data_IF_554286003671
#
_entry.id   IF_554286003671
#
_cell.length_a   1.000
_cell.length_b   1.000
_cell.length_c   1.000
_cell.angle_alpha   90.00
_cell.angle_beta   90.00
_cell.angle_gamma   90.00
#
_symmetry.space_group_name_H-M   'P 1'
#
loop_
_entity.id
_entity.type
_entity.pdbx_description
1 polymer ?
#
# COMPACT_ATOMS: atom_id res chain seq x y z
N UNK A 1 2.42 -6.50 -20.08
CA UNK A 1 3.17 -6.71 -19.54
C UNK A 1 3.40 -8.50 -19.10
N UNK A 2 4.65 -9.06 -18.71
CA UNK A 2 4.72 -10.54 -18.72
C UNK A 2 3.59 -10.99 -17.69
N UNK A 3 3.11 -12.28 -17.67
CA UNK A 3 2.20 -12.59 -16.41
C UNK A 3 2.79 -13.01 -15.20
N UNK A 4 4.00 -13.18 -15.12
CA UNK A 4 4.32 -12.97 -14.03
C UNK A 4 4.98 -11.63 -13.27
N UNK A 5 4.90 -10.96 -13.72
CA UNK A 5 5.08 -9.38 -13.36
C UNK A 5 3.54 -8.54 -12.63
N UNK A 6 2.57 -9.23 -13.46
CA UNK A 6 1.11 -8.76 -12.82
C UNK A 6 0.95 -9.07 -11.65
N UNK A 7 1.45 -10.75 -11.33
CA UNK A 7 1.12 -11.64 -10.55
C UNK A 7 1.78 -11.09 -8.83
N UNK A 8 2.91 -11.07 -9.51
CA UNK A 8 4.10 -10.38 -8.48
C UNK A 8 3.21 -8.79 -7.97
N UNK A 9 2.90 -8.04 -8.54
CA UNK A 9 1.99 -6.61 -8.65
C UNK A 9 1.13 -6.52 -7.39
N UNK A 10 0.17 -8.10 -8.09
CA UNK A 10 -1.78 -8.56 -7.32
C UNK A 10 -1.16 -9.00 -5.83
N UNK A 11 0.28 -9.33 -5.51
CA UNK A 11 0.55 -10.29 -4.34
C UNK A 11 1.25 -8.30 -3.17
N UNK A 12 2.08 -8.06 -4.25
CA UNK A 12 2.57 -6.79 -3.29
C UNK A 12 1.53 -5.90 -2.98
N UNK A 13 0.25 -5.74 -3.97
CA UNK A 13 -1.15 -4.90 -3.38
C UNK A 13 -1.68 -5.21 -2.20
N UNK A 14 -1.91 -6.84 -2.14
CA UNK A 14 -2.40 -7.41 -0.72
C UNK A 14 -1.50 -6.97 0.34
N UNK A 15 -0.10 -7.95 0.19
CA UNK A 15 0.53 -6.98 1.30
C UNK A 15 0.84 -5.70 2.06
N UNK A 16 0.72 -4.24 0.39
CA UNK A 16 0.14 -2.97 1.26
C UNK A 16 -0.92 -3.15 1.90
N UNK A 17 -1.69 -3.40 1.48
CA UNK A 17 -3.20 -3.22 2.04
C UNK A 17 -2.80 -3.84 3.60
N UNK A 18 -2.75 -5.48 3.87
CA UNK A 18 -2.26 -6.08 4.67
C UNK A 18 -1.82 -4.71 5.85
N UNK A 19 -0.28 -4.51 5.47
CA UNK A 19 0.09 -3.15 6.05
C UNK A 19 0.06 -2.08 6.60
N UNK A 20 -1.38 -1.35 6.11
CA UNK A 20 -2.00 -0.45 5.81
C UNK A 20 -2.88 -0.82 6.98
N UNK A 21 -3.82 -1.86 6.68
CA UNK A 21 -4.88 -2.36 7.89
C UNK A 21 -3.98 -2.14 9.23
N UNK A 22 -2.91 -3.05 9.16
CA UNK A 22 -2.27 -3.12 10.71
C UNK A 22 -2.08 -2.32 11.55
N UNK A 23 -1.07 -1.20 10.38
CA UNK A 23 -0.77 0.60 11.00
C UNK A 23 -2.34 1.33 11.41
N UNK A 24 -3.70 1.31 10.77
CA UNK A 24 -4.43 1.76 11.19
C UNK A 24 -4.97 1.27 12.61
N UNK A 25 -4.79 0.22 12.41
CA UNK A 25 -5.82 -0.48 14.42
C UNK A 25 -4.38 -0.15 14.80
N UNK A 26 -3.29 -0.09 15.04
CA UNK A 26 -1.92 0.20 15.74
C UNK A 26 -2.16 1.57 16.30
N UNK A 27 -2.90 2.15 15.43
CA UNK A 27 -3.00 4.13 15.19
C UNK A 27 -2.99 4.26 16.70
N UNK A 28 -4.93 3.63 16.86
CA UNK A 28 -5.43 4.14 18.47
C UNK A 28 -4.59 4.30 19.22
N UNK A 29 -3.16 3.60 19.63
CA UNK A 29 -2.59 3.35 20.51
C UNK A 29 -1.00 3.85 20.38
N UNK A 30 -0.87 4.53 19.16
CA UNK A 30 0.11 5.71 19.20
C UNK A 30 0.06 7.02 19.58
N UNK A 31 1.22 7.09 20.85
CA UNK A 31 1.68 8.40 21.39
C UNK A 31 1.93 9.44 20.02
N UNK A 32 2.08 11.20 20.53
CA UNK A 32 1.91 12.09 19.72
C UNK A 32 3.25 12.18 18.96
N UNK A 33 4.63 11.54 19.02
CA UNK A 33 5.60 11.26 18.19
C UNK A 33 5.24 10.09 17.17
N UNK A 34 4.76 8.98 17.36
CA UNK A 34 4.34 8.14 16.81
C UNK A 34 3.06 8.28 16.08
N UNK A 35 2.46 8.91 16.21
CA UNK A 35 1.22 9.39 15.18
C UNK A 35 1.81 10.66 13.95
N UNK A 36 2.71 11.21 14.09
CA UNK A 36 3.40 12.40 13.58
C UNK A 36 4.01 10.94 12.76
N UNK A 37 5.21 10.44 12.85
CA UNK A 37 6.07 9.18 12.17
C UNK A 37 4.93 8.43 11.48
N UNK A 38 4.23 7.90 11.95
CA UNK A 38 3.26 6.74 11.57
C UNK A 38 2.29 7.33 10.51
N UNK A 39 1.48 8.57 10.45
CA UNK A 39 1.07 9.09 9.78
C UNK A 39 1.75 9.57 8.21
N UNK A 40 3.20 9.73 8.17
CA UNK A 40 3.75 10.13 7.06
C UNK A 40 4.09 8.64 6.60
N UNK A 41 4.55 7.83 6.96
CA UNK A 41 4.41 6.30 6.48
C UNK A 41 3.24 5.28 5.64
N UNK A 42 1.92 5.54 6.89
CA UNK A 42 0.86 5.95 6.03
C UNK A 42 0.34 6.35 4.75
N UNK A 43 0.98 7.46 4.51
CA UNK A 43 0.41 8.65 3.09
C UNK A 43 1.60 7.65 1.93
N UNK A 44 2.28 7.22 2.43
CA UNK A 44 3.62 6.61 1.59
C UNK A 44 3.04 5.38 1.07
N UNK A 45 2.74 4.58 2.07
CA UNK A 45 1.95 3.06 1.42
C UNK A 45 1.04 3.70 0.96
N UNK A 46 0.12 4.11 1.32
CA UNK A 46 -1.28 4.90 0.24
C UNK A 46 -1.00 4.66 -0.85
N UNK A 47 0.14 5.67 -1.12
CA UNK A 47 0.47 6.30 -2.51
C UNK A 47 1.19 5.07 -3.40
N UNK A 48 2.14 4.80 -2.40
CA UNK A 48 2.22 3.10 -3.45
C UNK A 48 1.24 2.52 -4.00
N UNK A 49 0.45 2.19 -3.25
CA UNK A 49 -0.88 1.76 -3.02
C UNK A 49 -1.59 1.74 -4.41
N UNK A 50 -1.48 3.23 -4.78
CA UNK A 50 -2.02 3.80 -5.69
C UNK A 50 -1.93 3.57 -6.76
N UNK A 51 -0.20 4.44 -6.99
CA UNK A 51 0.35 4.03 -8.27
C UNK A 51 0.58 2.39 -8.85
N UNK A 52 0.64 1.32 -7.82
CA UNK A 52 0.46 -0.08 -8.01
C UNK A 52 -0.85 -0.16 -8.39
N UNK A 53 -1.75 0.07 -8.07
CA UNK A 53 -3.13 0.18 -8.51
C UNK A 53 -2.95 0.60 -10.42
N UNK A 54 -2.65 1.71 -10.37
CA UNK A 54 -2.78 2.87 -11.85
C UNK A 54 -2.05 1.72 -12.84
N UNK A 55 -0.63 1.34 -12.66
CA UNK A 55 -0.20 0.48 -13.23
C UNK A 55 -0.87 -0.92 -13.38
N UNK A 56 -1.40 -1.56 -13.01
CA UNK A 56 -2.75 -2.90 -12.75
C UNK A 56 -3.43 -2.85 -14.16
N UNK A 57 -4.28 -1.26 -13.53
CA UNK A 57 -5.26 -0.92 -14.71
C UNK A 57 -4.70 -0.81 -15.73
N UNK A 58 -3.86 -0.15 -15.99
CA UNK A 58 -3.03 0.29 -17.45
C UNK A 58 -2.48 -0.94 -17.99
N UNK A 59 -2.25 -2.03 -17.22
CA UNK A 59 -1.89 -3.29 -17.90
C UNK A 59 -3.11 -4.05 -18.07
N UNK A 60 -4.08 -3.94 -17.32
CA UNK A 60 -5.24 -4.56 -17.65
C UNK A 60 -5.80 -3.74 -19.36
N UNK A 61 -6.09 -2.70 -19.39
CA UNK A 61 -6.64 -2.11 -20.77
C UNK A 61 -5.73 -2.27 -22.20
N UNK A 62 -4.53 -2.40 -21.70
CA UNK A 62 -3.64 -2.42 -23.03
C UNK A 62 -3.80 -4.28 -23.34
#
# INVERSE_FOLDING_TARGET
MPLATVLDMLQRRKELERHLQLLFNRSCQWGRAERVRGAATIENLTQQLFELTEQLDAARAA
#
